data_IF_508032202924
#
_entry.id   IF_508032202924
#
_cell.length_a   1.000
_cell.length_b   1.000
_cell.length_c   1.000
_cell.angle_alpha   90.00
_cell.angle_beta   90.00
_cell.angle_gamma   90.00
#
_symmetry.space_group_name_H-M   'P 1'
#
loop_
_entity.id
_entity.type
_entity.pdbx_description
1 polymer ?
#
# COMPACT_ATOMS: atom_id res chain seq x y z
N UNK A 1 -36.82 -28.71 61.65
CA UNK A 1 -35.55 -28.63 62.09
C UNK A 1 -33.98 -29.73 61.57
N UNK A 2 -33.24 -28.89 61.40
CA UNK A 2 -32.14 -28.87 60.22
C UNK A 2 -31.76 -29.93 60.36
N UNK A 3 -31.60 -31.11 59.94
CA UNK A 3 -30.12 -32.00 59.99
C UNK A 3 -28.78 -31.13 60.01
N UNK A 4 -27.74 -31.46 60.87
CA UNK A 4 -26.76 -30.61 60.56
C UNK A 4 -25.62 -31.91 61.16
N UNK A 5 -24.96 -32.51 59.89
CA UNK A 5 -23.24 -32.91 59.94
C UNK A 5 -23.08 -33.83 58.96
N UNK A 6 -21.74 -33.38 58.15
CA UNK A 6 -20.66 -33.65 58.08
C UNK A 6 -20.55 -34.97 56.85
N UNK A 7 -20.20 -34.53 55.28
CA UNK A 7 -19.39 -35.19 54.69
C UNK A 7 -20.05 -34.54 53.31
N UNK A 8 -18.88 -33.61 52.09
CA UNK A 8 -17.24 -34.21 51.73
C UNK A 8 -16.50 -33.10 51.24
N UNK A 9 -15.29 -32.60 51.03
CA UNK A 9 -14.52 -31.36 50.28
C UNK A 9 -14.74 -31.63 48.83
N UNK A 10 -15.63 -30.88 48.35
CA UNK A 10 -14.92 -31.15 46.60
C UNK A 10 -15.11 -29.53 46.53
N UNK A 11 -13.55 -29.33 45.96
CA UNK A 11 -13.01 -28.04 45.43
C UNK A 11 -13.83 -27.33 44.29
N UNK A 12 -14.54 -26.34 44.09
CA UNK A 12 -14.74 -25.67 43.23
C UNK A 12 -13.92 -25.04 42.49
N UNK A 13 -13.82 -25.29 40.88
CA UNK A 13 -12.45 -24.48 40.89
C UNK A 13 -12.64 -22.85 40.51
N UNK A 14 -11.03 -22.45 41.02
CA UNK A 14 -11.48 -20.79 40.90
C UNK A 14 -11.65 -19.94 39.49
N UNK A 15 -12.98 -19.74 38.90
CA UNK A 15 -13.16 -18.87 38.13
C UNK A 15 -13.03 -18.02 38.19
N UNK A 16 -11.41 -16.99 38.22
CA UNK A 16 -10.92 -15.42 38.73
C UNK A 16 -11.44 -15.20 37.03
N UNK A 17 -12.35 -14.44 36.94
CA UNK A 17 -12.90 -13.87 35.46
C UNK A 17 -11.67 -12.14 35.76
N UNK A 18 -10.78 -12.56 34.55
CA UNK A 18 -9.60 -11.23 34.51
C UNK A 18 -10.27 -10.33 34.30
N UNK A 19 -11.05 -8.98 35.55
CA UNK A 19 -11.30 -7.93 34.83
C UNK A 19 -10.11 -6.76 34.31
N UNK A 20 -10.95 -6.05 33.15
CA UNK A 20 -10.13 -5.37 32.29
C UNK A 20 -8.82 -4.19 32.77
N UNK A 21 -8.58 -4.11 34.43
CA UNK A 21 -8.23 -3.65 35.41
C UNK A 21 -6.60 -4.17 35.08
N UNK A 22 -6.12 -5.32 34.85
CA UNK A 22 -5.20 -6.42 35.39
C UNK A 22 -3.86 -5.95 34.13
N UNK A 23 -4.26 -5.20 33.21
CA UNK A 23 -2.97 -4.90 32.40
C UNK A 23 -2.75 -3.07 32.69
N UNK A 24 -2.20 -2.78 33.59
CA UNK A 24 -1.70 -1.85 34.16
C UNK A 24 -0.06 -1.92 33.99
N UNK A 25 0.50 -1.86 32.74
CA UNK A 25 1.88 -1.29 32.39
C UNK A 25 1.62 -0.12 32.29
N UNK A 26 2.03 0.54 33.59
CA UNK A 26 2.57 1.91 33.75
C UNK A 26 3.82 2.03 32.54
N UNK A 27 3.71 2.66 31.45
CA UNK A 27 4.56 3.49 30.75
C UNK A 27 5.04 4.64 31.42
N UNK A 28 6.31 4.78 31.82
CA UNK A 28 7.24 6.07 31.64
C UNK A 28 6.77 6.75 30.82
N UNK A 29 6.14 7.73 31.53
CA UNK A 29 5.51 8.93 30.69
C UNK A 29 7.07 9.72 31.13
N UNK A 30 7.28 9.68 29.46
CA UNK A 30 8.61 10.23 29.34
C UNK A 30 8.35 12.28 29.47
N UNK A 31 9.79 13.23 29.81
CA UNK A 31 9.32 14.32 30.31
C UNK A 31 8.30 15.34 29.70
N UNK A 32 7.34 15.95 30.32
CA UNK A 32 6.08 16.41 29.96
C UNK A 32 6.44 17.14 28.54
N UNK A 33 6.08 16.64 27.36
CA UNK A 33 6.45 17.83 25.91
C UNK A 33 4.89 18.08 26.02
N UNK A 34 4.99 19.76 26.18
CA UNK A 34 3.67 20.73 26.33
C UNK A 34 2.81 20.48 25.03
N UNK A 35 1.49 20.20 25.93
CA UNK A 35 0.26 20.21 24.91
C UNK A 35 -0.20 20.48 24.30
N UNK A 36 0.58 21.66 23.52
CA UNK A 36 0.31 22.70 22.61
C UNK A 36 0.90 22.34 21.27
N UNK A 37 0.39 22.56 20.18
CA UNK A 37 1.01 22.93 18.44
C UNK A 37 -0.62 23.08 18.02
N UNK A 38 -1.75 22.66 17.87
CA UNK A 38 -2.38 22.09 16.81
C UNK A 38 -3.63 22.74 17.85
N UNK A 39 -4.99 23.72 16.96
CA UNK A 39 -6.16 23.90 17.36
C UNK A 39 -7.00 23.07 17.71
N UNK A 40 -7.16 21.82 17.31
CA UNK A 40 -8.27 20.41 16.93
C UNK A 40 -8.15 19.49 17.72
N UNK A 41 -6.88 19.44 18.61
CA UNK A 41 -6.57 18.28 19.77
C UNK A 41 -7.97 18.01 20.30
N UNK A 42 -8.49 18.88 20.94
CA UNK A 42 -9.78 18.62 21.60
C UNK A 42 -10.95 17.67 20.92
N UNK A 43 -10.94 18.26 19.83
CA UNK A 43 -12.32 18.06 19.08
C UNK A 43 -11.81 16.24 18.88
N UNK A 44 -11.01 15.65 18.37
CA UNK A 44 -10.58 14.78 17.88
C UNK A 44 -10.40 13.66 19.39
N UNK A 45 -10.04 14.41 20.71
CA UNK A 45 -10.44 13.54 21.96
C UNK A 45 -11.50 13.47 22.09
N UNK A 46 -12.52 14.41 21.99
CA UNK A 46 -14.22 13.70 22.39
C UNK A 46 -14.86 12.93 21.39
N UNK A 47 -14.28 12.77 20.16
CA UNK A 47 -14.08 11.90 19.14
C UNK A 47 -13.79 10.64 19.52
N UNK A 48 -13.02 10.70 19.76
CA UNK A 48 -11.79 9.03 20.38
C UNK A 48 -12.65 8.52 21.41
N UNK A 49 -13.03 9.37 22.27
CA UNK A 49 -14.24 8.99 23.92
C UNK A 49 -15.35 8.82 23.40
N UNK A 50 -16.02 9.21 22.30
CA UNK A 50 -17.46 8.77 21.81
C UNK A 50 -17.42 7.44 21.24
N UNK A 51 -15.93 6.72 20.24
CA UNK A 51 -15.82 5.73 19.94
C UNK A 51 -15.65 4.62 21.31
N UNK A 52 -15.05 5.10 22.73
CA UNK A 52 -14.68 4.69 23.35
C UNK A 52 -13.47 3.57 23.79
N UNK A 53 -12.56 4.68 22.80
CA UNK A 53 -11.12 4.46 22.28
C UNK A 53 -10.11 5.31 22.68
N UNK A 54 -9.20 4.56 23.43
CA UNK A 54 -7.65 5.33 23.84
C UNK A 54 -6.63 5.60 22.66
N UNK A 55 -6.22 6.58 22.55
CA UNK A 55 -5.18 7.18 22.23
C UNK A 55 -3.79 6.68 22.25
N UNK A 56 -2.99 5.74 21.01
CA UNK A 56 -2.16 4.95 21.50
C UNK A 56 -0.81 5.73 20.86
N UNK A 57 -1.67 6.08 20.12
CA UNK A 57 -0.22 7.10 19.01
C UNK A 57 -0.15 8.50 18.92
N UNK A 58 0.84 9.27 18.89
CA UNK A 58 1.13 10.53 18.77
C UNK A 58 0.46 11.16 17.17
N UNK A 59 -0.05 12.45 17.16
CA UNK A 59 -0.39 13.52 16.16
C UNK A 59 0.64 13.36 15.44
N UNK A 60 1.43 12.87 14.45
CA UNK A 60 2.54 13.17 13.34
C UNK A 60 2.09 13.91 11.90
N UNK A 61 0.75 13.19 11.69
CA UNK A 61 0.61 14.06 9.96
C UNK A 61 -0.31 14.89 10.02
N UNK A 62 -0.16 15.56 9.32
CA UNK A 62 -1.08 16.44 8.90
C UNK A 62 -1.47 16.54 7.17
N UNK A 63 -2.22 17.58 6.86
CA UNK A 63 -2.81 17.15 5.63
C UNK A 63 -1.87 16.93 4.47
N UNK A 64 -0.90 17.53 4.13
CA UNK A 64 0.07 17.61 3.30
C UNK A 64 0.54 16.27 2.97
N UNK A 65 0.95 15.78 4.53
CA UNK A 65 2.05 14.63 4.63
C UNK A 65 0.87 13.13 4.74
N UNK A 66 -0.24 13.50 5.08
CA UNK A 66 -1.22 12.47 4.91
C UNK A 66 -1.46 12.37 3.53
N UNK A 67 -1.51 13.26 2.57
CA UNK A 67 -1.84 12.93 1.21
C UNK A 67 -0.66 12.92 0.37
N UNK A 68 0.17 13.21 0.47
CA UNK A 68 1.81 12.45 0.30
C UNK A 68 1.75 10.82 0.22
N UNK A 69 1.59 10.29 1.66
CA UNK A 69 1.53 9.01 2.32
C UNK A 69 0.43 8.49 1.22
N UNK A 70 -0.77 8.93 0.82
CA UNK A 70 -1.96 7.90 0.06
C UNK A 70 -1.62 8.09 -1.41
N UNK A 71 -1.07 9.09 -1.40
CA UNK A 71 -0.81 9.58 -3.05
C UNK A 71 0.57 8.45 -3.64
N UNK A 72 1.61 8.21 -2.34
CA UNK A 72 3.17 7.58 -2.72
C UNK A 72 2.78 5.92 -2.68
N UNK A 73 1.99 6.20 -2.22
CA UNK A 73 1.56 4.58 -1.59
C UNK A 73 0.69 3.91 -2.61
N UNK A 74 -0.32 4.82 -3.23
CA UNK A 74 -1.25 4.25 -4.08
C UNK A 74 -0.35 4.20 -5.68
N UNK A 75 0.68 5.09 -5.70
CA UNK A 75 1.85 4.86 -6.96
C UNK A 75 1.42 4.27 -8.11
N UNK A 76 0.03 4.92 -8.65
CA UNK A 76 -0.63 4.25 -9.68
C UNK A 76 0.10 4.27 -10.88
N UNK A 77 0.20 5.76 -11.57
CA UNK A 77 1.46 5.66 -12.49
C UNK A 77 2.34 5.02 -12.43
N UNK A 78 2.92 4.62 -11.76
CA UNK A 78 4.34 3.53 -11.07
C UNK A 78 4.16 2.58 -11.68
N UNK A 79 2.72 2.06 -10.41
CA UNK A 79 2.53 0.43 -10.75
C UNK A 79 1.86 0.38 -12.22
N UNK A 80 0.82 1.01 -13.04
CA UNK A 80 0.47 0.88 -14.45
C UNK A 80 1.59 0.70 -14.98
N UNK A 81 3.02 1.28 -15.42
CA UNK A 81 4.12 1.05 -15.82
C UNK A 81 4.76 -0.40 -16.00
N UNK A 82 4.53 -0.69 -14.67
CA UNK A 82 5.11 -2.47 -13.89
C UNK A 82 4.21 -3.28 -14.37
N UNK A 83 3.59 -3.23 -14.32
CA UNK A 83 1.95 -4.01 -14.09
C UNK A 83 1.41 -4.65 -15.52
N UNK A 84 1.79 -3.71 -16.47
CA UNK A 84 1.66 -3.84 -18.25
C UNK A 84 2.08 -5.73 -17.94
N UNK A 85 2.87 -5.97 -18.01
CA UNK A 85 3.69 -7.07 -18.15
C UNK A 85 2.83 -8.07 -17.08
N UNK A 86 2.44 -8.13 -15.91
CA UNK A 86 2.24 -9.19 -15.29
C UNK A 86 0.46 -9.64 -15.57
N UNK A 87 0.21 -9.07 -16.17
CA UNK A 87 -1.48 -9.50 -17.06
C UNK A 87 -1.32 -10.72 -16.81
N UNK A 88 -0.68 -11.79 -17.09
CA UNK A 88 -1.03 -12.62 -17.36
C UNK A 88 -1.08 -13.60 -16.38
N UNK A 89 -1.40 -13.62 -15.17
CA UNK A 89 -1.14 -14.60 -13.91
C UNK A 89 -1.81 -13.85 -12.41
N UNK A 90 -3.32 -14.20 -12.31
CA UNK A 90 -3.68 -14.01 -10.76
C UNK A 90 -4.30 -12.40 -10.10
N UNK A 91 -5.49 -12.82 -9.82
CA UNK A 91 -6.02 -11.82 -9.27
C UNK A 91 -6.43 -11.79 -7.89
N UNK A 92 -7.54 -10.33 -7.01
CA UNK A 92 -8.40 -10.48 -6.34
C UNK A 92 -8.27 -9.29 -5.07
N UNK A 93 -8.74 -8.52 -4.83
CA UNK A 93 -8.89 -7.60 -3.75
C UNK A 93 -8.95 -7.43 -1.86
N UNK A 94 -9.01 -6.58 -1.33
CA UNK A 94 -9.45 -6.38 -0.41
C UNK A 94 -9.49 -5.29 0.34
N UNK A 95 -10.37 -5.19 1.11
CA UNK A 95 -10.34 -4.03 3.11
C UNK A 95 -10.84 -3.11 3.08
N UNK A 96 -12.19 -3.57 4.39
CA UNK A 96 -12.76 -2.68 5.53
C UNK A 96 -13.08 -3.48 6.57
N UNK A 97 -12.44 -3.90 7.41
CA UNK A 97 -12.70 -4.68 8.62
C UNK A 97 -13.40 -3.73 9.53
N UNK A 98 -12.79 -2.44 9.94
CA UNK A 98 -13.08 -2.07 11.28
C UNK A 98 -14.56 -1.11 11.01
N UNK A 99 -14.89 -1.17 9.66
CA UNK A 99 -16.29 -0.73 9.03
C UNK A 99 -17.89 -2.37 9.22
N UNK A 100 -17.28 -3.55 8.89
CA UNK A 100 -17.82 -4.22 9.28
C UNK A 100 -17.95 -4.44 11.19
N UNK A 101 -17.43 -4.16 11.56
CA UNK A 101 -17.54 -3.96 13.15
C UNK A 101 -18.72 -3.17 13.47
N UNK A 102 -19.05 -1.60 12.83
CA UNK A 102 -19.80 -0.99 13.29
C UNK A 102 -21.04 -1.35 12.29
N UNK A 103 -21.06 -1.95 10.81
CA UNK A 103 -22.07 -1.81 10.17
C UNK A 103 -22.89 -3.28 10.29
N UNK A 104 -22.12 -4.19 10.47
CA UNK A 104 -22.75 -5.47 10.22
C UNK A 104 -23.40 -5.59 11.25
N UNK A 105 -24.95 -6.19 10.87
CA UNK A 105 -25.70 -6.86 12.18
C UNK A 105 -25.06 -7.62 13.56
N UNK A 106 -25.36 -7.19 14.49
CA UNK A 106 -25.05 -7.54 15.67
C UNK A 106 -24.75 -9.11 16.59
N UNK A 107 -25.61 -10.09 16.05
CA UNK A 107 -25.30 -11.02 15.33
C UNK A 107 -24.34 -11.88 14.35
N UNK A 108 -23.48 -10.94 13.58
CA UNK A 108 -22.25 -11.66 12.72
C UNK A 108 -21.33 -10.92 12.80
N UNK A 109 -21.05 -9.51 13.48
CA UNK A 109 -20.35 -8.66 13.83
C UNK A 109 -19.09 -9.18 14.28
N UNK A 110 -18.28 -10.11 14.93
CA UNK A 110 -17.23 -10.38 15.32
C UNK A 110 -17.08 -11.77 14.35
N UNK A 111 -17.74 -12.46 13.55
CA UNK A 111 -17.17 -13.31 12.85
C UNK A 111 -16.85 -12.33 11.39
N UNK A 112 -17.65 -11.58 10.96
CA UNK A 112 -17.70 -10.74 9.74
C UNK A 112 -16.54 -9.63 10.16
N UNK A 113 -16.01 -9.12 11.07
CA UNK A 113 -15.22 -8.32 11.59
C UNK A 113 -13.93 -9.18 11.76
N UNK A 114 -13.91 -9.89 12.09
CA UNK A 114 -12.56 -11.24 12.13
C UNK A 114 -11.96 -11.85 10.66
N UNK A 115 -13.07 -12.21 10.16
CA UNK A 115 -12.94 -12.71 8.67
C UNK A 115 -12.28 -11.53 7.88
N UNK A 116 -12.93 -10.08 7.72
CA UNK A 116 -12.51 -9.41 7.30
C UNK A 116 -10.98 -8.57 7.99
N UNK A 117 -10.64 -8.40 9.33
CA UNK A 117 -9.36 -8.20 9.56
C UNK A 117 -8.28 -8.75 8.96
N UNK A 118 -8.62 -10.06 8.84
CA UNK A 118 -7.64 -11.43 8.61
C UNK A 118 -7.48 -11.12 7.56
N UNK A 119 -8.26 -11.01 6.12
CA UNK A 119 -8.19 -10.87 5.04
C UNK A 119 -7.24 -9.35 4.54
N UNK A 120 -7.83 -8.37 5.63
CA UNK A 120 -7.12 -7.13 5.08
C UNK A 120 -5.57 -7.56 5.50
N UNK A 121 -5.08 -8.13 6.70
CA UNK A 121 -3.54 -7.82 7.10
C UNK A 121 -2.96 -8.59 5.98
N UNK A 122 -3.41 -10.27 5.66
CA UNK A 122 -2.80 -10.76 4.76
C UNK A 122 -3.06 -10.04 3.43
N UNK A 123 -3.86 -9.67 2.56
CA UNK A 123 -3.80 -8.75 1.95
C UNK A 123 -2.31 -7.25 1.95
N UNK A 124 -2.42 -6.55 2.88
CA UNK A 124 -1.70 -5.75 2.92
C UNK A 124 -0.12 -6.10 3.02
N UNK A 125 0.22 -6.96 4.28
CA UNK A 125 1.28 -7.97 3.97
C UNK A 125 1.32 -9.03 2.48
N UNK A 126 1.12 -8.98 1.62
CA UNK A 126 1.20 -9.69 0.57
C UNK A 126 1.32 -8.63 -0.48
N UNK A 127 1.07 -7.09 -0.08
CA UNK A 127 1.19 -5.85 -1.25
C UNK A 127 2.62 -5.22 -0.83
N UNK A 128 3.17 -5.28 0.28
CA UNK A 128 4.30 -4.86 0.93
C UNK A 128 5.38 -5.94 0.55
N UNK A 129 5.02 -7.37 0.15
CA UNK A 129 5.97 -8.69 -0.37
C UNK A 129 6.40 -7.75 -2.03
N UNK A 130 4.82 -8.08 -2.97
CA UNK A 130 4.32 -7.81 -4.18
C UNK A 130 5.35 -6.54 -4.08
N UNK A 131 5.25 -5.35 -3.43
CA UNK A 131 6.38 -3.97 -4.22
C UNK A 131 7.67 -4.27 -3.89
N UNK A 132 8.25 -5.41 -2.86
CA UNK A 132 9.41 -5.58 -2.76
C UNK A 132 10.09 -6.47 -3.91
N UNK A 133 8.83 -7.35 -4.68
CA UNK A 133 9.11 -8.01 -5.84
C UNK A 133 9.30 -7.20 -6.89
N UNK A 134 8.64 -5.83 -7.25
CA UNK A 134 8.73 -5.23 -8.27
C UNK A 134 10.32 -4.35 -7.87
N UNK A 135 11.00 -4.00 -6.84
CA UNK A 135 12.24 -2.93 -6.63
C UNK A 135 13.45 -4.27 -6.80
N UNK A 136 13.02 -5.72 -6.83
CA UNK A 136 13.92 -6.74 -7.57
C UNK A 136 13.94 -6.50 -8.87
N UNK A 137 12.74 -6.79 -9.29
CA UNK A 137 12.48 -6.64 -10.95
C UNK A 137 13.31 -5.94 -11.71
N UNK A 138 13.12 -4.11 -11.26
CA UNK A 138 13.77 -3.34 -11.37
C UNK A 138 15.35 -2.66 -11.52
N UNK A 139 16.42 -3.46 -10.30
CA UNK A 139 17.33 -3.82 -9.93
C UNK A 139 17.53 -4.91 -11.53
N UNK A 140 17.72 -6.00 -11.42
CA UNK A 140 17.53 -7.14 -12.46
C UNK A 140 17.49 -6.33 -13.77
N UNK A 141 16.46 -5.64 -14.11
CA UNK A 141 16.76 -4.87 -15.06
C UNK A 141 17.44 -3.66 -15.77
N UNK A 142 17.93 -3.14 -14.91
CA UNK A 142 18.92 -2.17 -14.54
C UNK A 142 20.38 -3.33 -14.56
N UNK A 143 20.60 -4.53 -14.10
CA UNK A 143 21.91 -5.28 -14.60
C UNK A 143 21.60 -5.57 -15.69
N UNK A 144 20.63 -6.04 -16.21
CA UNK A 144 20.61 -6.72 -17.67
C UNK A 144 20.99 -5.77 -18.37
N UNK A 145 20.72 -4.47 -18.85
CA UNK A 145 20.95 -3.44 -19.50
C UNK A 145 22.46 -3.27 -19.83
N UNK A 146 23.31 -3.53 -18.84
CA UNK A 146 24.77 -3.60 -19.01
C UNK A 146 25.54 -4.84 -18.73
N UNK A 147 24.65 -5.75 -18.44
CA UNK A 147 25.47 -7.21 -18.46
C UNK A 147 24.24 -8.02 -19.25
N UNK A 148 23.84 -8.00 -20.42
CA UNK A 148 23.05 -8.87 -20.89
C UNK A 148 23.20 -10.46 -20.95
N UNK A 149 23.81 -11.29 -20.85
CA UNK A 149 24.49 -12.22 -20.54
C UNK A 149 24.66 -12.60 -18.78
N UNK A 150 23.85 -11.96 -18.25
CA UNK A 150 23.37 -12.23 -16.62
C UNK A 150 22.43 -12.52 -16.45
N UNK A 151 22.55 -14.06 -15.63
CA UNK A 151 21.42 -15.07 -15.85
C UNK A 151 20.73 -14.68 -14.19
N UNK A 152 20.06 -13.83 -13.78
CA UNK A 152 20.04 -13.77 -12.55
C UNK A 152 19.47 -15.38 -11.63
N UNK A 153 19.38 -15.78 -10.71
CA UNK A 153 19.48 -17.16 -10.17
C UNK A 153 18.43 -16.18 -9.09
N UNK A 154 16.91 -16.99 -9.25
CA UNK A 154 15.82 -17.22 -8.18
C UNK A 154 16.32 -16.73 -6.56
N UNK A 155 17.20 -17.51 -6.37
CA UNK A 155 17.55 -17.49 -4.54
C UNK A 155 18.36 -15.53 -4.36
N UNK A 156 19.13 -15.43 -5.78
CA UNK A 156 19.84 -13.88 -5.54
C UNK A 156 18.69 -12.93 -5.36
N UNK A 157 18.06 -12.90 -5.91
CA UNK A 157 16.30 -12.33 -6.14
C UNK A 157 16.01 -12.40 -4.73
N UNK A 158 15.70 -13.62 -3.85
CA UNK A 158 14.93 -13.32 -2.52
C UNK A 158 15.80 -12.83 -1.45
N UNK A 159 17.12 -13.15 -1.90
CA UNK A 159 18.36 -12.52 -0.52
C UNK A 159 18.46 -11.28 -1.03
N UNK A 160 18.13 -10.42 -1.97
CA UNK A 160 17.67 -8.49 -2.26
C UNK A 160 16.71 -8.24 -1.72
N UNK A 161 15.78 -9.10 -2.00
CA UNK A 161 14.20 -8.87 -1.10
C UNK A 161 14.41 -9.26 0.40
N UNK A 162 14.78 -9.49 0.96
CA UNK A 162 15.09 -9.82 2.96
C UNK A 162 16.23 -8.57 2.48
N UNK A 163 17.24 -8.44 1.92
CA UNK A 163 17.67 -7.15 2.63
C UNK A 163 17.31 -6.08 2.17
N UNK A 164 16.14 -5.95 1.49
CA UNK A 164 15.46 -4.27 1.37
C UNK A 164 14.56 -3.92 2.52
N UNK A 165 13.90 -5.13 2.67
CA UNK A 165 12.88 -5.70 3.92
C UNK A 165 13.43 -5.61 5.36
N UNK A 166 14.54 -5.88 5.31
CA UNK A 166 15.20 -5.22 6.44
C UNK A 166 15.63 -4.18 6.71
N UNK A 167 16.27 -3.43 5.48
CA UNK A 167 16.38 -1.82 5.70
C UNK A 167 14.93 -0.93 6.01
N UNK A 168 13.57 -1.16 5.58
CA UNK A 168 12.58 -1.05 5.52
C UNK A 168 11.85 -0.96 6.76
N UNK A 169 12.26 -2.11 7.90
CA UNK A 169 12.34 -2.54 8.75
C UNK A 169 13.12 -1.57 9.98
N UNK A 170 14.07 -1.14 9.88
CA UNK A 170 14.86 -0.62 10.16
C UNK A 170 14.95 1.15 10.14
N UNK A 171 14.53 1.12 9.26
CA UNK A 171 13.69 2.64 8.78
C UNK A 171 12.71 3.07 9.17
N UNK A 172 11.67 2.18 9.68
CA UNK A 172 10.29 2.59 9.99
C UNK A 172 10.35 2.30 11.36
N UNK A 173 11.66 1.67 12.07
CA UNK A 173 11.49 1.56 13.53
C UNK A 173 12.45 2.65 14.00
N UNK A 174 13.15 2.98 13.39
CA UNK A 174 14.06 4.38 14.33
C UNK A 174 14.08 5.56 13.58
N UNK A 175 13.51 5.61 12.16
CA UNK A 175 13.22 6.69 11.75
C UNK A 175 11.97 7.18 11.47
N UNK A 176 11.08 6.64 12.21
CA UNK A 176 9.32 6.51 12.36
C UNK A 176 8.98 8.22 12.47
N UNK A 177 10.04 9.22 13.25
CA UNK A 177 9.65 10.22 13.50
C UNK A 177 10.16 10.80 12.16
N UNK A 178 10.88 10.81 10.85
CA UNK A 178 11.18 11.40 9.90
C UNK A 178 9.96 10.95 8.82
N UNK A 179 8.87 9.93 8.65
CA UNK A 179 8.09 9.56 7.86
C UNK A 179 7.35 10.76 7.35
N UNK A 180 6.49 11.94 8.31
CA UNK A 180 5.53 12.93 7.54
C UNK A 180 6.52 13.80 6.76
N UNK A 181 8.31 14.39 6.84
CA UNK A 181 8.83 14.76 6.19
C UNK A 181 8.95 13.86 5.01
N UNK A 182 9.35 12.98 5.06
CA UNK A 182 9.30 11.79 3.75
C UNK A 182 8.55 11.86 3.08
N UNK A 183 6.98 11.94 3.39
CA UNK A 183 5.99 12.21 2.24
C UNK A 183 5.35 13.21 2.00
N UNK A 184 6.04 14.23 2.04
CA UNK A 184 5.95 15.81 1.24
C UNK A 184 6.77 16.11 0.45
N UNK A 185 7.94 15.06 0.51
CA UNK A 185 9.44 15.35 -0.43
C UNK A 185 8.72 14.00 -1.36
N UNK A 186 8.30 13.08 -0.85
CA UNK A 186 7.59 11.76 -1.76
C UNK A 186 6.56 12.19 -2.63
N UNK A 187 5.70 13.27 -2.09
CA UNK A 187 4.53 13.52 -2.27
C UNK A 187 5.20 14.64 -3.90
N UNK A 188 6.40 15.72 -3.53
CA UNK A 188 6.70 16.35 -4.48
C UNK A 188 7.58 15.47 -5.76
N UNK A 189 8.28 14.43 -5.04
CA UNK A 189 9.23 13.59 -6.17
C UNK A 189 8.07 13.04 -6.82
N UNK A 190 6.95 12.03 -6.37
CA UNK A 190 5.91 11.59 -7.22
C UNK A 190 5.10 12.30 -8.55
N UNK A 191 5.28 13.99 -8.26
CA UNK A 191 4.50 14.47 -9.51
C UNK A 191 5.41 15.25 -10.16
N UNK A 192 6.42 15.47 -10.07
CA UNK A 192 7.69 15.38 -10.84
C UNK A 192 8.40 14.79 -11.57
N UNK A 193 8.55 13.17 -10.91
CA UNK A 193 8.74 12.30 -11.49
C UNK A 193 7.69 11.96 -12.33
N UNK A 194 6.53 12.21 -12.08
CA UNK A 194 5.55 11.58 -13.13
C UNK A 194 6.28 12.52 -14.37
N UNK A 195 6.08 13.50 -14.64
CA UNK A 195 6.90 14.52 -15.67
C UNK A 195 7.58 14.15 -16.34
N UNK A 196 8.74 13.91 -15.70
CA UNK A 196 10.18 13.23 -16.03
C UNK A 196 10.45 12.14 -16.50
N UNK A 197 9.20 10.94 -16.31
CA UNK A 197 9.04 10.17 -17.09
C UNK A 197 7.80 10.29 -18.44
N UNK A 198 7.01 11.35 -18.15
CA UNK A 198 6.04 11.20 -19.47
C UNK A 198 6.98 12.36 -20.68
N UNK A 199 7.48 13.24 -20.25
CA UNK A 199 8.04 14.17 -21.40
C UNK A 199 8.86 13.41 -22.17
N UNK A 200 10.06 12.97 -21.67
CA UNK A 200 10.59 12.30 -22.76
C UNK A 200 10.21 10.59 -23.53
N UNK A 201 9.07 10.45 -23.30
CA UNK A 201 7.97 9.34 -23.61
C UNK A 201 7.52 10.00 -24.83
N UNK A 202 6.71 11.29 -24.57
CA UNK A 202 5.98 12.02 -25.45
C UNK A 202 6.60 12.55 -26.75
N UNK A 203 8.06 12.96 -26.11
CA UNK A 203 8.91 14.00 -27.41
C UNK A 203 9.53 13.22 -28.01
N UNK A 204 10.19 11.54 -27.30
CA UNK A 204 11.29 11.11 -28.14
C UNK A 204 10.88 9.54 -28.96
N UNK A 205 9.47 9.42 -28.04
CA UNK A 205 9.36 7.97 -29.12
C UNK A 205 8.51 8.20 -30.03
N UNK A 206 8.76 7.51 -30.80
CA UNK A 206 7.72 7.18 -32.12
C UNK A 206 6.25 6.52 -31.57
N UNK A 207 5.19 7.45 -32.16
CA UNK A 207 4.28 7.51 -31.51
C UNK A 207 3.27 6.21 -32.82
N UNK A 208 2.00 5.52 -32.76
CA UNK A 208 1.30 4.61 -32.92
C UNK A 208 0.20 5.15 -33.21
N UNK A 209 -0.68 5.29 -34.48
CA UNK A 209 -2.12 5.93 -34.70
C UNK A 209 -3.12 5.78 -33.68
N UNK A 210 -3.77 6.48 -33.27
CA UNK A 210 -4.63 7.13 -32.59
C UNK A 210 -5.70 5.84 -32.40
N UNK A 211 -6.11 5.13 -34.24
CA UNK A 211 -7.02 3.97 -34.42
C UNK A 211 -6.20 2.74 -33.44
N UNK A 212 -4.93 2.26 -33.45
CA UNK A 212 -4.72 1.51 -33.24
C UNK A 212 -4.37 1.87 -31.40
N UNK A 213 -4.61 2.97 -30.89
CA UNK A 213 -4.62 2.78 -29.34
C UNK A 213 -5.76 2.93 -28.64
N UNK A 214 -7.20 3.64 -28.97
CA UNK A 214 -8.15 3.36 -28.85
C UNK A 214 -9.39 2.51 -29.62
N UNK A 215 -9.08 1.69 -31.01
CA UNK A 215 -10.01 0.88 -31.22
C UNK A 215 -9.91 0.01 -31.76
N UNK A 216 -8.76 -0.71 -31.97
CA UNK A 216 -7.43 -1.94 -32.50
C UNK A 216 -7.58 -2.66 -30.96
N UNK A 217 -8.38 -3.40 -30.43
CA UNK A 217 -8.20 -4.39 -29.67
C UNK A 217 -7.84 -5.83 -29.50
N UNK A 218 -6.46 -6.23 -29.17
CA UNK A 218 -5.87 -7.32 -29.29
C UNK A 218 -5.97 -8.26 -28.00
N UNK A 219 -6.47 -9.53 -28.62
CA UNK A 219 -6.40 -10.91 -27.37
C UNK A 219 -5.32 -11.51 -27.15
N UNK A 220 -4.17 -11.30 -26.26
CA UNK A 220 -3.07 -12.10 -26.21
C UNK A 220 -2.95 -13.09 -24.83
N UNK A 221 -3.99 -13.40 -24.36
CA UNK A 221 -4.60 -14.08 -23.24
C UNK A 221 -4.49 -15.39 -23.01
N UNK A 222 -4.41 -16.25 -24.43
CA UNK A 222 -4.76 -17.26 -24.49
C UNK A 222 -6.17 -17.72 -24.13
N UNK A 223 -7.26 -17.26 -24.18
CA UNK A 223 -8.28 -17.33 -23.10
C UNK A 223 -9.49 -17.59 -24.78
N UNK A 224 -8.85 -17.15 -26.49
CA UNK A 224 -9.13 -17.16 -27.26
C UNK A 224 -10.70 -16.33 -27.10
N UNK A 225 -10.71 -15.24 -25.79
CA UNK A 225 -12.37 -14.76 -25.65
C UNK A 225 -11.62 -12.97 -25.27
N UNK A 226 -11.69 -12.08 -26.31
CA UNK A 226 -11.55 -10.50 -25.43
C UNK A 226 -12.33 -9.97 -24.31
N UNK A 227 -13.55 -10.51 -24.13
CA UNK A 227 -14.76 -10.14 -22.95
C UNK A 227 -13.56 -10.93 -21.92
N UNK A 228 -13.34 -12.35 -21.81
CA UNK A 228 -12.43 -13.18 -20.83
C UNK A 228 -11.39 -12.49 -20.69
N UNK A 229 -10.66 -12.23 -21.42
CA UNK A 229 -9.12 -10.95 -21.14
C UNK A 229 -9.56 -10.01 -20.91
N UNK A 230 -9.80 -9.04 -20.70
CA UNK A 230 -10.82 -7.85 -20.08
C UNK A 230 -10.91 -8.08 -19.07
N UNK A 231 -11.95 -9.01 -18.97
CA UNK A 231 -12.03 -9.49 -17.23
C UNK A 231 -10.97 -9.88 -15.87
N UNK A 232 -9.79 -10.43 -17.05
CA UNK A 232 -9.13 -11.03 -16.28
C UNK A 232 -7.73 -9.44 -16.23
N UNK A 233 -7.64 -8.96 -17.49
CA UNK A 233 -6.83 -7.55 -17.16
C UNK A 233 -7.13 -6.51 -16.17
N UNK A 234 -8.47 -6.50 -15.87
CA UNK A 234 -9.32 -5.58 -15.00
C UNK A 234 -8.61 -5.55 -13.36
N UNK A 235 -8.04 -6.88 -12.93
CA UNK A 235 -7.28 -7.03 -11.68
C UNK A 235 -6.23 -5.98 -11.33
N UNK A 236 -5.41 -5.85 -13.17
CA UNK A 236 -4.22 -5.27 -12.56
C UNK A 236 -4.26 -3.94 -12.42
N UNK A 237 -5.30 -3.07 -13.15
CA UNK A 237 -5.73 -1.88 -13.11
C UNK A 237 -6.41 -1.78 -11.43
N UNK A 238 -7.54 -2.63 -11.03
CA UNK A 238 -7.79 -2.84 -9.63
C UNK A 238 -6.37 -2.68 -8.62
N UNK A 239 -5.25 -3.19 -9.01
CA UNK A 239 -4.24 -3.43 -7.91
C UNK A 239 -3.45 -2.15 -8.06
N UNK A 240 -3.29 -1.29 -9.25
CA UNK A 240 -2.86 -0.03 -9.29
C UNK A 240 -3.84 1.28 -8.93
N UNK A 241 -5.06 1.21 -8.64
CA UNK A 241 -5.90 2.02 -7.92
C UNK A 241 -5.94 1.06 -6.31
N UNK A 242 -5.05 0.74 -5.96
CA UNK A 242 -5.57 0.01 -4.51
C UNK A 242 -4.67 1.47 -3.47
N UNK A 243 -5.11 1.23 -2.64
CA UNK A 243 -4.58 1.74 -1.38
C UNK A 243 -4.99 3.09 -1.21
N UNK A 244 -5.94 4.11 -1.53
CA UNK A 244 -6.89 5.15 -0.75
C UNK A 244 -7.25 5.50 0.31
N UNK A 245 -7.08 4.15 0.73
CA UNK A 245 -8.14 3.33 2.33
C UNK A 245 -6.74 3.69 3.12
N UNK A 246 -5.19 3.64 2.82
CA UNK A 246 -4.34 3.54 3.60
C UNK A 246 -4.10 4.75 4.62
N UNK A 247 -4.45 5.63 4.46
CA UNK A 247 -4.41 6.51 5.89
C UNK A 247 -5.25 6.28 6.78
N UNK A 248 -6.42 5.59 6.49
CA UNK A 248 -7.41 5.03 7.61
C UNK A 248 -6.03 4.03 8.70
N UNK A 249 -5.47 3.77 8.61
CA UNK A 249 -4.69 2.56 9.40
C UNK A 249 -3.63 3.72 9.59
N UNK A 250 -3.56 4.72 9.53
CA UNK A 250 -2.62 5.75 10.34
C UNK A 250 -3.53 6.66 11.20
N UNK A 251 -5.10 6.73 10.91
CA UNK A 251 -5.72 7.43 11.26
C UNK A 251 -5.27 8.56 12.88
N UNK A 252 -4.95 7.25 14.00
CA UNK A 252 -4.65 7.90 15.56
C UNK A 252 -3.46 8.76 14.99
N UNK A 253 -2.68 8.79 14.23
CA UNK A 253 -1.60 9.68 13.70
C UNK A 253 -2.02 11.05 13.21
N UNK A 254 -3.28 10.87 12.89
CA UNK A 254 -3.77 11.96 11.41
C UNK A 254 -4.19 13.17 12.94
N UNK A 255 -4.03 14.56 12.32
CA UNK A 255 -5.06 15.77 12.37
C UNK A 255 -6.51 15.28 11.73
N UNK A 256 -7.05 15.94 12.60
CA UNK A 256 -9.03 16.41 12.23
C UNK A 256 -9.03 14.89 11.25
N UNK A 257 -8.85 13.91 12.24
CA UNK A 257 -9.05 12.71 11.58
C UNK A 257 -10.50 12.21 10.72
N UNK A 258 -11.54 12.86 11.29
CA UNK A 258 -12.90 12.76 10.88
C UNK A 258 -13.25 13.67 9.83
N UNK A 259 -12.45 14.31 9.59
CA UNK A 259 -12.65 15.73 8.37
C UNK A 259 -11.26 15.17 7.06
N UNK A 260 -10.12 15.05 7.66
CA UNK A 260 -8.91 15.11 6.88
C UNK A 260 -8.73 13.57 6.05
N UNK A 261 -8.79 12.29 7.11
CA UNK A 261 -9.04 11.19 6.59
C UNK A 261 -10.02 11.16 5.17
N UNK A 262 -11.38 11.32 5.04
CA UNK A 262 -11.77 10.97 4.01
C UNK A 262 -11.47 12.17 2.58
N UNK A 263 -11.36 13.58 3.47
CA UNK A 263 -10.69 14.45 2.18
C UNK A 263 -9.72 13.58 1.21
N UNK A 264 -8.62 13.51 1.90
CA UNK A 264 -7.33 12.81 1.40
C UNK A 264 -7.26 11.67 0.76
N UNK A 265 -8.42 10.90 1.33
CA UNK A 265 -8.95 9.38 -0.15
C UNK A 265 -9.52 10.04 -1.22
N UNK A 266 -10.04 10.81 -0.99
CA UNK A 266 -10.95 11.19 -2.22
C UNK A 266 -10.28 11.84 -3.40
N UNK A 267 -9.05 12.96 -2.97
CA UNK A 267 -8.35 13.39 -3.39
C UNK A 267 -7.15 12.54 -4.09
N UNK A 268 -6.77 12.04 -3.20
CA UNK A 268 -5.47 10.55 -3.66
C UNK A 268 -6.01 9.95 -4.56
N UNK A 269 -6.90 9.59 -4.50
CA UNK A 269 -7.76 8.63 -5.49
C UNK A 269 -8.03 9.32 -7.02
N UNK A 270 -8.78 10.40 -6.93
CA UNK A 270 -9.48 11.02 -7.96
C UNK A 270 -7.74 11.84 -8.86
N UNK A 271 -6.68 12.11 -7.74
CA UNK A 271 -5.24 12.89 -8.63
C UNK A 271 -4.46 11.54 -9.58
N UNK A 272 -4.47 10.33 -8.45
CA UNK A 272 -3.37 9.15 -8.82
C UNK A 272 -4.15 8.21 -10.48
N UNK A 273 -5.53 8.52 -10.40
CA UNK A 273 -6.35 7.74 -11.41
C UNK A 273 -5.81 8.77 -12.91
N UNK A 274 -6.28 10.13 -12.87
CA UNK A 274 -5.69 10.81 -13.24
C UNK A 274 -4.56 11.00 -13.87
N UNK A 275 -3.72 10.66 -12.98
CA UNK A 275 -1.78 10.79 -13.33
C UNK A 275 -1.78 9.15 -14.08
N UNK A 276 -2.54 8.18 -13.50
CA UNK A 276 -2.62 6.63 -14.14
C UNK A 276 -3.12 6.69 -15.97
N UNK A 277 -4.22 7.42 -16.00
CA UNK A 277 -4.99 7.33 -16.76
C UNK A 277 -3.65 8.23 -18.34
N UNK A 278 -3.35 8.97 -17.98
CA UNK A 278 -2.74 10.39 -18.45
C UNK A 278 -0.99 9.48 -19.32
N UNK A 279 -0.39 8.55 -18.11
CA UNK A 279 0.58 7.87 -18.27
C UNK A 279 0.37 6.39 -19.02
N UNK A 280 -0.59 5.95 -18.65
CA UNK A 280 -1.15 4.42 -20.06
C UNK A 280 -1.59 5.35 -21.67
N UNK A 281 -2.41 6.22 -21.41
CA UNK A 281 -2.49 6.68 -22.87
C UNK A 281 -0.80 7.06 -23.66
N UNK A 282 0.06 7.33 -22.91
CA UNK A 282 1.38 7.71 -23.11
C UNK A 282 1.83 6.67 -23.48
N UNK A 283 1.85 5.65 -22.90
CA UNK A 283 2.72 4.20 -22.98
C UNK A 283 1.76 3.76 -24.31
N UNK A 284 0.45 3.43 -24.33
CA UNK A 284 -0.28 2.85 -25.85
C UNK A 284 0.34 3.44 -27.12
N UNK A 285 0.81 5.11 -27.28
CA UNK A 285 1.27 5.65 -28.22
C UNK A 285 2.49 5.06 -28.38
N UNK A 286 3.05 4.80 -27.25
CA UNK A 286 4.86 4.81 -27.37
C UNK A 286 5.32 3.47 -27.43
N UNK A 287 4.41 2.64 -26.79
CA UNK A 287 5.02 1.20 -27.14
C UNK A 287 5.41 0.64 -28.13
N UNK A 288 4.61 0.98 -29.53
CA UNK A 288 5.21 0.25 -30.80
C UNK A 288 4.37 -1.50 -30.57
N UNK A 289 4.93 -1.98 -31.25
CA UNK A 289 4.10 -3.48 -31.92
C UNK A 289 5.03 -4.29 -30.55
N UNK A 290 3.81 -5.07 -30.18
CA UNK A 290 3.82 -6.32 -29.28
C UNK A 290 4.68 -7.09 -29.03
N UNK A 291 4.67 -7.43 -30.16
CA UNK A 291 5.61 -9.24 -29.79
C UNK A 291 6.59 -8.79 -29.21
N UNK A 292 7.83 -7.80 -29.38
CA UNK A 292 8.79 -8.02 -28.42
C UNK A 292 8.61 -7.56 -27.26
N UNK A 293 7.62 -6.87 -26.81
CA UNK A 293 7.04 -6.28 -25.50
C UNK A 293 6.20 -8.01 -24.35
N UNK A 294 5.62 -8.87 -25.34
CA UNK A 294 5.26 -10.22 -24.53
C UNK A 294 6.55 -11.08 -24.20
N UNK A 295 7.31 -10.66 -25.14
CA UNK A 295 9.11 -11.79 -24.61
C UNK A 295 9.42 -11.67 -23.73
N UNK A 296 9.84 -10.80 -23.15
CA UNK A 296 10.49 -9.94 -21.97
C UNK A 296 9.70 -10.06 -20.94
N UNK A 297 11.11 -9.84 -19.98
CA UNK A 297 10.53 -10.18 -18.36
C UNK A 297 10.04 -8.69 -18.04
N UNK A 298 10.93 -7.28 -19.21
CA UNK A 298 10.81 -6.15 -18.43
C UNK A 298 10.12 -4.96 -19.86
N UNK A 299 8.75 -5.61 -20.00
CA UNK A 299 8.54 -4.48 -21.13
C UNK A 299 8.48 -2.76 -21.05
N UNK A 300 8.09 -2.55 -19.80
CA UNK A 300 8.42 -1.21 -19.52
C UNK A 300 9.53 -0.84 -19.88
N UNK A 301 10.85 -1.21 -19.74
CA UNK A 301 12.06 -1.20 -20.33
C UNK A 301 12.34 -1.16 -21.67
N UNK A 302 11.86 -1.97 -22.38
CA UNK A 302 11.81 -1.66 -23.87
C UNK A 302 10.96 -0.23 -24.23
N UNK A 303 9.96 0.19 -23.75
CA UNK A 303 9.40 1.44 -23.77
C UNK A 303 10.33 2.35 -23.36
N UNK A 304 10.94 2.27 -22.56
CA UNK A 304 11.99 3.57 -22.54
C UNK A 304 13.21 3.37 -23.06
N UNK A 305 13.51 2.06 -23.66
CA UNK A 305 14.55 2.33 -24.40
C UNK A 305 14.08 2.66 -25.76
N UNK A 306 12.43 2.91 -26.23
CA UNK A 306 12.16 3.50 -27.56
C UNK A 306 12.52 5.31 -27.68
N UNK A 307 12.66 5.85 -26.37
CA UNK A 307 13.25 7.44 -26.05
C UNK A 307 14.95 7.65 -26.75
N UNK A 308 15.59 6.21 -27.44
CA UNK A 308 16.62 6.18 -28.39
C UNK A 308 17.84 6.14 -27.68
N UNK A 309 17.63 6.25 -26.40
CA UNK A 309 19.03 6.62 -25.47
C UNK A 309 19.11 5.45 -24.13
N UNK A 310 19.73 4.66 -24.38
CA UNK A 310 20.16 3.51 -23.16
C UNK A 310 20.29 4.20 -22.11
N UNK A 311 21.41 5.61 -21.96
CA UNK A 311 21.35 6.09 -20.62
C UNK A 311 20.06 6.97 -19.98
N UNK A 312 19.23 7.99 -20.75
CA UNK A 312 18.43 8.03 -20.53
C UNK A 312 17.11 6.75 -20.00
N UNK A 313 17.12 5.69 -20.56
CA UNK A 313 16.17 4.47 -20.25
C UNK A 313 16.91 4.32 -18.47
N UNK A 314 17.68 3.44 -18.43
CA UNK A 314 18.73 3.35 -16.83
C UNK A 314 18.06 4.38 -16.39
N UNK A 315 18.38 6.36 -16.57
CA UNK A 315 18.17 7.15 -15.38
C UNK A 315 16.26 7.24 -15.09
N UNK A 316 15.45 6.79 -16.43
CA UNK A 316 14.67 6.63 -15.95
C UNK A 316 13.74 5.63 -15.28
N UNK A 317 14.82 4.15 -15.38
CA UNK A 317 14.25 3.08 -14.61
C UNK A 317 14.97 3.47 -13.29
N UNK A 318 15.50 3.97 -12.69
CA UNK A 318 16.46 4.72 -11.67
C UNK A 318 15.62 5.62 -10.79
N UNK A 319 14.70 6.15 -11.41
CA UNK A 319 14.09 7.16 -10.98
C UNK A 319 12.61 6.48 -10.17
N UNK A 320 12.41 5.83 -11.14
CA UNK A 320 10.61 4.43 -10.77
C UNK A 320 11.40 3.76 -9.99
N UNK A 321 12.82 3.62 -10.09
CA UNK A 321 12.99 2.04 -8.66
C UNK A 321 12.69 2.94 -7.27
N UNK A 322 13.50 4.46 -7.18
CA UNK A 322 13.44 4.83 -5.93
C UNK A 322 12.05 5.53 -5.73
N UNK A 323 10.96 5.87 -6.70
CA UNK A 323 10.08 6.23 -5.72
C UNK A 323 8.87 5.45 -5.80
N UNK A 324 9.05 3.99 -6.13
CA UNK A 324 8.38 2.76 -5.80
C UNK A 324 8.94 1.72 -4.60
N UNK A 325 10.59 1.91 -4.52
CA UNK A 325 11.03 1.99 -2.91
C UNK A 325 10.23 2.95 -1.60
N UNK A 326 10.60 4.03 -2.21
CA UNK A 326 9.63 5.34 -0.91
C UNK A 326 8.51 4.49 -0.92
N UNK A 327 8.00 4.41 -1.78
CA UNK A 327 6.11 3.58 -1.17
C UNK A 327 6.35 2.44 -0.49
N UNK A 328 7.31 1.51 -0.62
CA UNK A 328 7.37 0.11 0.19
C UNK A 328 7.81 0.57 1.48
N UNK A 329 8.90 1.38 1.80
CA UNK A 329 8.78 2.26 3.03
C UNK A 329 7.18 2.31 3.80
N UNK A 330 6.34 2.89 3.02
CA UNK A 330 5.20 3.72 3.23
C UNK A 330 4.31 2.62 3.54
N UNK A 331 4.23 1.45 2.77
CA UNK A 331 3.14 0.36 2.84
C UNK A 331 3.97 -0.09 4.25
N UNK A 332 4.93 -0.42 4.64
CA UNK A 332 5.38 -1.14 6.18
C UNK A 332 4.78 -0.72 7.26
N UNK A 333 5.21 0.68 6.93
CA UNK A 333 4.43 1.78 8.08
C UNK A 333 2.63 1.45 8.49
N UNK A 334 2.07 1.55 7.11
CA UNK A 334 0.95 1.19 7.34
C UNK A 334 0.13 -0.35 7.64
N UNK A 335 1.51 -1.49 7.26
CA UNK A 335 0.81 -3.07 7.80
C UNK A 335 1.24 -2.78 9.13
N UNK A 336 2.67 -2.61 9.69
CA UNK A 336 2.71 -2.63 10.86
C UNK A 336 1.45 -1.99 12.32
N UNK A 337 0.80 -0.82 11.58
CA UNK A 337 -0.20 -0.41 12.75
C UNK A 337 -0.90 -0.97 12.53
N UNK A 338 -1.98 -1.07 11.32
CA UNK A 338 -2.72 -2.17 11.34
C UNK A 338 -2.88 -3.67 12.29
N UNK A 339 -1.74 -3.82 11.74
CA UNK A 339 -1.59 -5.42 12.29
C UNK A 339 -1.60 -5.15 13.93
N UNK A 340 -0.85 -4.36 14.77
CA UNK A 340 -1.19 -3.98 15.74
C UNK A 340 -2.24 -3.03 16.55
N UNK A 341 -3.33 -2.41 15.65
CA UNK A 341 -4.94 -2.51 15.98
C UNK A 341 -5.68 -4.02 15.96
N UNK A 342 -5.21 -4.62 15.36
CA UNK A 342 -6.11 -6.01 14.82
C UNK A 342 -5.95 -6.71 16.30
N UNK A 343 -4.62 -7.24 16.41
CA UNK A 343 -3.99 -7.16 17.26
C UNK A 343 -4.73 -7.00 18.65
N UNK A 344 -4.77 -5.94 19.05
CA UNK A 344 -5.36 -4.99 20.23
C UNK A 344 -6.58 -5.19 20.50
N UNK A 345 -7.30 -5.02 19.33
CA UNK A 345 -8.91 -5.13 19.34
C UNK A 345 -8.96 -6.68 19.30
N UNK A 346 -8.04 -7.57 19.79
CA UNK A 346 -8.65 -9.50 19.55
C UNK A 346 -9.19 -9.34 18.68
N UNK A 347 -9.37 -9.25 17.46
CA UNK A 347 -9.67 -9.29 16.26
C UNK A 347 -11.51 -9.61 15.99
N UNK A 348 -12.01 -9.09 17.05
CA UNK A 348 -13.45 -9.27 17.68
C UNK A 348 -13.98 -8.32 17.80
N UNK A 349 -13.74 -6.53 17.31
CA UNK A 349 -14.49 -5.52 17.45
C UNK A 349 -15.52 -5.44 16.35
#
# INVERSE_FOLDING_TARGET
MEQKKRQTLRSEPDEKAATANDFNVQWRSGPDVKEDAWPTVGVDKDDMDRLGKAQEFKRNFGFWSALGFIMVFMGTWEFVLITLAVGFTNGGFAGQYHWVSEFAPPRYQKVLSYVAGWNLTLGWLATNASGTVVVVNQIQAMITIQSPEYAFKSWQSTLIMIAFIAITILFNTWGASTLPTLQVVSLCAHLAGFLVVMIPLLVLCPKNDAYDVFLDFQDNSGWDNMGAAFLICQVYVLYCCLGSDAVCHISEEVRDASLVVPQVMVWAFVGNIMLGLAILVTMLFCIGPLEGALDTDAPYLLLFNKTGSPALSTVLNVLLFLMIYAGNITVLAACSREVFAFARDRGEE
#
